data_IF_004758607917
#
_entry.id   IF_004758607917
#
_cell.length_a   1.000
_cell.length_b   1.000
_cell.length_c   1.000
_cell.angle_alpha   90.00
_cell.angle_beta   90.00
_cell.angle_gamma   90.00
#
_symmetry.space_group_name_H-M   'P 1'
#
loop_
_entity.id
_entity.type
_entity.pdbx_description
1 polymer ?
#
# COMPACT_ATOMS: atom_id res chain seq x y z
N UNK A 1 4.62 59.68 -44.39
CA UNK A 1 3.82 59.42 -42.54
C UNK A 1 4.09 57.99 -42.49
N UNK A 2 5.84 57.02 -42.27
CA UNK A 2 6.44 56.74 -41.09
C UNK A 2 4.70 56.38 -39.81
N UNK A 3 4.75 54.59 -39.74
CA UNK A 3 6.21 54.21 -38.83
C UNK A 3 6.12 52.86 -39.05
N UNK A 4 6.91 51.95 -40.11
CA UNK A 4 7.21 51.28 -39.47
C UNK A 4 7.78 50.44 -37.94
N UNK A 5 6.69 49.45 -37.33
CA UNK A 5 7.27 49.02 -35.82
C UNK A 5 8.19 48.08 -36.42
N UNK A 6 9.41 48.36 -36.19
CA UNK A 6 10.60 46.92 -35.76
C UNK A 6 10.07 46.24 -34.50
N UNK A 7 9.63 45.05 -34.74
CA UNK A 7 9.60 44.30 -33.63
C UNK A 7 11.19 43.90 -33.11
N UNK A 8 10.67 44.47 -31.53
CA UNK A 8 12.23 44.36 -30.45
C UNK A 8 12.85 42.91 -30.44
N UNK A 9 13.83 42.77 -31.63
CA UNK A 9 14.49 41.45 -31.81
C UNK A 9 15.10 41.17 -30.33
N UNK A 10 14.91 42.05 -29.10
CA UNK A 10 15.41 41.97 -27.87
C UNK A 10 14.46 40.99 -27.11
N UNK A 11 13.21 40.92 -27.12
CA UNK A 11 11.79 40.52 -26.45
C UNK A 11 11.39 39.45 -26.95
N UNK A 12 12.46 38.59 -28.12
CA UNK A 12 11.66 37.33 -28.61
C UNK A 12 12.95 36.99 -28.26
N UNK A 13 14.13 37.28 -27.71
CA UNK A 13 15.52 36.43 -27.74
C UNK A 13 15.58 36.17 -25.77
N UNK A 14 14.51 37.03 -25.08
CA UNK A 14 14.15 37.27 -23.95
C UNK A 14 13.25 36.07 -23.40
N UNK A 15 12.54 36.07 -24.45
CA UNK A 15 11.51 34.91 -24.08
C UNK A 15 11.97 33.67 -25.01
N UNK A 16 12.88 33.45 -25.75
CA UNK A 16 13.12 32.33 -26.12
C UNK A 16 14.63 32.04 -25.32
N UNK A 17 15.11 32.58 -24.20
CA UNK A 17 16.12 32.67 -23.16
C UNK A 17 15.06 31.88 -22.02
N UNK A 18 14.32 32.42 -21.91
CA UNK A 18 13.15 32.24 -20.62
C UNK A 18 12.32 30.94 -20.97
N UNK A 19 12.48 30.66 -21.98
CA UNK A 19 11.62 29.58 -22.76
C UNK A 19 12.46 28.20 -22.48
N UNK A 20 13.80 28.14 -22.73
CA UNK A 20 15.21 27.83 -22.56
C UNK A 20 15.41 27.16 -21.24
N UNK A 21 15.29 28.24 -20.34
CA UNK A 21 16.01 28.05 -18.67
C UNK A 21 14.48 28.24 -18.15
N UNK A 22 13.41 27.80 -18.56
CA UNK A 22 12.27 27.04 -17.43
C UNK A 22 12.51 25.71 -18.50
N UNK A 23 13.34 24.78 -19.29
CA UNK A 23 12.95 23.47 -19.43
C UNK A 23 14.20 22.25 -18.56
N UNK A 24 14.56 22.74 -17.73
CA UNK A 24 15.22 22.12 -16.60
C UNK A 24 14.54 21.73 -15.00
N UNK A 25 13.72 20.95 -15.47
CA UNK A 25 13.38 19.93 -13.92
C UNK A 25 15.01 20.36 -13.50
N UNK A 26 14.88 20.29 -12.35
CA UNK A 26 16.14 20.24 -11.70
C UNK A 26 16.88 18.34 -11.94
N UNK A 27 17.56 18.76 -12.87
CA UNK A 27 18.58 17.19 -12.61
C UNK A 27 19.19 17.04 -11.53
N UNK A 28 18.72 16.21 -10.58
CA UNK A 28 19.84 15.44 -9.74
C UNK A 28 20.95 14.91 -10.71
N UNK A 29 22.00 15.60 -10.65
CA UNK A 29 23.23 15.47 -11.77
C UNK A 29 23.69 13.81 -12.01
N UNK A 30 23.02 13.06 -11.22
CA UNK A 30 23.37 11.84 -11.68
C UNK A 30 22.52 10.71 -12.44
N UNK A 31 21.71 10.68 -12.77
CA UNK A 31 21.12 9.92 -14.01
C UNK A 31 19.68 10.67 -15.10
N UNK A 32 19.59 10.85 -16.51
CA UNK A 32 19.08 11.39 -17.50
C UNK A 32 17.68 10.05 -17.76
N UNK A 33 17.28 11.16 -17.78
CA UNK A 33 15.13 10.93 -18.27
C UNK A 33 15.38 10.06 -19.90
N UNK A 34 14.61 8.52 -19.33
CA UNK A 34 15.59 8.00 -20.63
C UNK A 34 16.42 6.85 -20.75
N UNK A 35 17.69 6.78 -19.42
CA UNK A 35 18.54 6.18 -19.14
C UNK A 35 17.80 4.73 -18.17
N UNK A 36 18.12 3.60 -18.56
CA UNK A 36 17.87 2.20 -17.91
C UNK A 36 18.79 2.05 -16.90
N UNK A 37 18.37 1.55 -15.64
CA UNK A 37 19.73 1.32 -15.17
C UNK A 37 19.84 -0.66 -15.19
N UNK A 38 21.07 -0.46 -14.80
CA UNK A 38 22.13 -1.50 -15.63
C UNK A 38 23.12 -2.23 -14.38
N UNK A 39 22.44 -3.85 -15.21
CA UNK A 39 23.50 -4.67 -13.98
C UNK A 39 25.09 -4.63 -14.67
N UNK A 40 25.85 -5.39 -14.16
CA UNK A 40 27.28 -5.56 -13.99
C UNK A 40 27.86 -6.28 -15.25
N UNK A 41 26.81 -6.49 -16.25
CA UNK A 41 26.97 -7.25 -17.97
C UNK A 41 26.54 -6.09 -18.61
N UNK A 42 25.87 -5.22 -18.30
CA UNK A 42 25.36 -3.91 -18.96
C UNK A 42 23.67 -4.24 -19.52
N UNK A 43 23.32 -4.68 -19.17
CA UNK A 43 21.71 -5.56 -18.93
C UNK A 43 20.50 -4.78 -18.13
N UNK A 44 19.91 -4.27 -19.17
CA UNK A 44 18.47 -3.65 -18.02
C UNK A 44 17.79 -4.04 -16.96
N UNK A 45 17.80 -4.01 -15.93
CA UNK A 45 16.97 -4.28 -14.33
C UNK A 45 16.07 -3.96 -14.69
N UNK A 46 14.59 -5.17 -14.97
CA UNK A 46 13.85 -5.14 -14.98
C UNK A 46 13.23 -5.32 -13.96
N UNK A 47 11.79 -4.67 -12.48
CA UNK A 47 11.51 -5.71 -12.15
C UNK A 47 9.81 -6.10 -11.93
N UNK A 48 9.18 -6.85 -11.16
CA UNK A 48 8.10 -7.59 -10.80
C UNK A 48 7.52 -6.14 -11.32
N UNK A 49 7.35 -5.21 -10.66
CA UNK A 49 6.76 -4.26 -10.27
C UNK A 49 6.08 -3.05 -11.58
N UNK A 50 7.54 -3.57 -12.60
CA UNK A 50 7.77 -2.43 -13.80
C UNK A 50 6.90 -3.26 -14.66
N UNK A 51 6.97 -4.29 -14.98
CA UNK A 51 6.49 -5.48 -15.75
C UNK A 51 5.29 -5.61 -15.48
N UNK A 52 4.40 -5.68 -14.24
CA UNK A 52 3.27 -5.81 -13.96
C UNK A 52 2.59 -4.14 -14.52
N UNK A 53 2.88 -3.06 -14.53
CA UNK A 53 2.66 -2.11 -15.08
C UNK A 53 2.82 -1.82 -16.81
N UNK A 54 3.83 -2.53 -17.46
CA UNK A 54 4.08 -2.95 -18.81
C UNK A 54 2.63 -3.33 -19.43
N UNK A 55 2.15 -4.95 -18.47
CA UNK A 55 1.47 -5.58 -18.77
C UNK A 55 0.20 -4.91 -18.87
N UNK A 56 -0.42 -3.84 -17.51
CA UNK A 56 -1.61 -3.08 -17.25
C UNK A 56 -1.80 -2.35 -18.28
N UNK A 57 -0.82 -0.80 -18.74
CA UNK A 57 -0.85 -0.14 -19.27
C UNK A 57 0.74 0.45 -19.73
N UNK A 58 0.94 -0.11 -21.15
CA UNK A 58 2.23 0.36 -21.54
C UNK A 58 2.31 1.85 -21.44
N UNK A 59 1.46 2.84 -21.87
CA UNK A 59 1.28 4.21 -21.50
C UNK A 59 2.53 5.11 -19.76
N UNK A 60 1.76 4.04 -19.10
CA UNK A 60 1.85 4.03 -17.63
C UNK A 60 3.55 3.53 -17.51
N UNK A 61 3.48 2.35 -18.09
CA UNK A 61 5.11 2.15 -17.52
C UNK A 61 5.86 2.85 -18.30
N UNK A 62 5.74 3.72 -19.80
CA UNK A 62 7.04 4.65 -19.94
C UNK A 62 7.02 5.82 -19.50
N UNK A 63 5.77 6.27 -18.68
CA UNK A 63 5.85 7.61 -18.52
C UNK A 63 6.50 7.38 -16.17
N UNK A 64 6.73 6.52 -15.86
CA UNK A 64 6.42 5.78 -14.82
C UNK A 64 8.28 5.64 -14.85
N UNK A 65 8.99 4.44 -15.90
CA UNK A 65 9.81 3.69 -15.65
C UNK A 65 11.12 4.52 -16.70
N UNK A 66 10.51 5.04 -17.73
CA UNK A 66 11.35 5.65 -19.13
C UNK A 66 11.66 7.52 -18.44
N UNK A 67 10.11 7.62 -18.74
CA UNK A 67 10.37 9.44 -18.38
C UNK A 67 10.46 9.91 -16.99
N UNK A 68 10.55 8.85 -16.21
CA UNK A 68 10.49 9.04 -14.65
C UNK A 68 9.62 10.26 -13.89
N UNK A 69 8.58 10.25 -14.54
CA UNK A 69 7.64 11.18 -14.13
C UNK A 69 6.76 10.65 -13.31
N UNK A 70 6.62 11.21 -12.19
CA UNK A 70 5.43 11.19 -10.85
C UNK A 70 4.83 12.30 -10.93
N UNK A 71 3.56 12.18 -10.22
CA UNK A 71 2.71 13.46 -9.55
C UNK A 71 3.47 13.82 -8.50
N UNK A 72 3.72 15.64 -8.70
CA UNK A 72 4.35 16.10 -7.25
C UNK A 72 3.74 16.03 -6.02
N UNK A 73 2.53 15.56 -5.66
CA UNK A 73 1.82 16.14 -4.61
C UNK A 73 1.38 14.50 -4.37
N UNK A 74 1.82 13.82 -3.11
CA UNK A 74 1.71 12.79 -2.48
C UNK A 74 0.38 13.11 -1.78
N UNK A 75 -0.24 12.62 -2.05
CA UNK A 75 -1.94 12.57 -1.67
C UNK A 75 -1.74 12.45 0.07
N UNK A 76 -2.26 13.42 0.87
CA UNK A 76 -2.78 13.07 2.26
C UNK A 76 -3.73 12.41 2.27
N UNK A 77 -3.39 11.40 2.97
CA UNK A 77 -4.50 10.09 3.29
C UNK A 77 -4.32 8.73 1.92
N UNK A 78 -3.17 8.92 1.18
CA UNK A 78 -2.93 8.14 0.19
C UNK A 78 -2.85 6.44 1.16
N UNK A 79 -3.76 5.55 1.24
CA UNK A 79 -3.97 4.37 1.40
C UNK A 79 -2.71 3.08 1.26
N UNK A 80 -1.44 3.74 0.52
CA UNK A 80 -0.44 3.34 0.22
C UNK A 80 0.58 3.42 1.60
N UNK A 81 0.41 4.79 2.12
CA UNK A 81 1.08 5.14 3.26
C UNK A 81 1.19 4.14 4.27
N UNK A 82 -0.39 4.26 4.81
CA UNK A 82 -0.54 3.03 5.71
C UNK A 82 -0.10 1.25 5.45
N UNK A 83 -0.20 1.37 4.00
CA UNK A 83 0.53 0.03 3.62
C UNK A 83 1.76 -0.29 4.03
N UNK A 84 2.58 0.82 3.45
CA UNK A 84 4.03 0.61 4.02
C UNK A 84 4.30 1.02 5.42
N UNK A 85 3.76 1.59 6.28
CA UNK A 85 3.78 1.94 7.63
C UNK A 85 3.65 0.13 8.29
N UNK A 86 2.37 -0.75 7.55
CA UNK A 86 2.48 -1.56 8.37
C UNK A 86 3.39 -2.71 7.75
N UNK A 87 3.92 -2.60 6.87
CA UNK A 87 5.05 -3.67 5.90
C UNK A 87 6.27 -2.96 6.30
N UNK A 88 7.04 -2.03 7.47
CA UNK A 88 7.72 -1.45 8.03
C UNK A 88 7.95 -1.89 9.50
N UNK A 89 6.40 -1.88 10.36
CA UNK A 89 6.70 -2.62 11.54
C UNK A 89 6.59 -4.22 11.56
N UNK A 90 5.99 -4.85 10.81
CA UNK A 90 5.93 -6.01 10.20
C UNK A 90 7.56 -7.00 9.94
N UNK A 91 8.22 -5.95 9.10
CA UNK A 91 9.52 -5.69 9.06
C UNK A 91 10.82 -6.02 10.19
N UNK A 92 10.11 -5.12 11.01
CA UNK A 92 10.74 -5.01 12.31
C UNK A 92 10.35 -5.89 13.59
N UNK A 93 9.35 -6.68 13.47
CA UNK A 93 8.57 -8.02 14.22
C UNK A 93 9.60 -8.93 13.64
N UNK A 94 9.96 -9.25 12.18
CA UNK A 94 10.04 -9.94 11.92
C UNK A 94 12.46 -10.23 12.16
N UNK A 95 12.54 -9.29 12.66
CA UNK A 95 13.77 -8.71 12.66
C UNK A 95 14.34 -9.12 14.09
N UNK A 96 13.25 -8.62 15.03
CA UNK A 96 13.78 -8.02 16.12
C UNK A 96 12.53 -9.71 17.43
N UNK A 97 11.73 -10.57 16.88
CA UNK A 97 11.12 -10.97 17.64
C UNK A 97 10.26 -10.44 18.88
N UNK A 98 10.10 -10.65 20.27
CA UNK A 98 9.34 -10.34 21.06
C UNK A 98 10.34 -9.11 21.85
N UNK A 99 11.04 -8.68 21.27
CA UNK A 99 11.92 -7.92 21.63
C UNK A 99 11.34 -6.05 20.33
N UNK A 100 10.35 -6.92 19.65
CA UNK A 100 9.97 -5.61 18.55
C UNK A 100 8.99 -4.21 18.59
N UNK A 101 8.36 -4.65 19.76
CA UNK A 101 7.21 -3.87 19.84
C UNK A 101 7.73 -2.26 20.28
N UNK A 102 8.76 -1.78 21.02
CA UNK A 102 9.01 -0.82 20.98
C UNK A 102 9.86 -0.19 20.09
N UNK A 103 10.37 -0.82 19.55
CA UNK A 103 11.24 -0.52 17.90
C UNK A 103 9.86 0.16 17.02
N UNK A 104 8.93 -0.59 16.89
CA UNK A 104 7.54 -0.76 16.10
C UNK A 104 6.93 1.26 16.21
N UNK A 105 6.83 0.78 17.40
CA UNK A 105 6.18 2.33 18.56
C UNK A 105 7.09 3.39 17.74
N UNK A 106 7.97 3.30 18.02
CA UNK A 106 9.14 4.43 17.32
C UNK A 106 9.44 4.61 15.88
N UNK A 107 9.10 3.00 15.32
CA UNK A 107 9.32 3.83 13.44
C UNK A 107 7.74 4.24 13.21
N UNK A 108 6.79 3.90 13.78
CA UNK A 108 5.63 4.29 13.48
C UNK A 108 5.46 5.97 13.55
N UNK A 109 5.85 6.48 14.87
CA UNK A 109 6.03 7.88 15.78
C UNK A 109 6.88 8.44 14.16
N UNK A 110 7.84 7.56 14.12
CA UNK A 110 9.42 8.76 13.14
C UNK A 110 8.91 8.82 11.52
N UNK A 111 7.83 7.47 11.04
CA UNK A 111 7.60 7.37 9.79
C UNK A 111 6.28 8.61 9.77
N UNK A 112 5.57 8.64 10.23
CA UNK A 112 4.38 10.25 10.14
C UNK A 112 4.88 11.50 10.90
N UNK A 113 6.12 10.96 11.44
CA UNK A 113 6.25 12.47 12.36
C UNK A 113 5.04 13.00 12.93
N UNK A 114 5.50 14.67 13.08
CA UNK A 114 4.47 15.50 13.88
C UNK A 114 3.33 15.71 12.64
N UNK A 115 2.38 14.60 13.45
CA UNK A 115 0.93 14.92 11.86
C UNK A 115 0.27 15.45 12.98
N UNK A 116 0.10 16.38 13.93
CA UNK A 116 -0.36 16.08 14.94
C UNK A 116 -1.82 17.50 14.26
N UNK A 117 -1.18 18.04 13.60
CA UNK A 117 -1.92 18.88 12.67
C UNK A 117 -2.35 18.51 11.35
N UNK A 118 -2.36 17.59 11.08
CA UNK A 118 -3.36 16.36 9.82
C UNK A 118 -4.17 15.32 10.38
N UNK A 119 -5.54 15.80 10.35
CA UNK A 119 -6.40 14.61 10.79
C UNK A 119 -6.31 13.39 10.43
N UNK A 120 -6.11 13.56 8.92
CA UNK A 120 -6.27 11.99 7.82
C UNK A 120 -4.95 11.29 8.51
N UNK A 121 -3.63 11.86 8.67
CA UNK A 121 -2.49 11.45 8.88
C UNK A 121 -2.45 10.77 10.42
N UNK A 122 -3.12 11.59 11.39
CA UNK A 122 -3.07 11.21 12.56
C UNK A 122 -4.10 9.98 12.90
N UNK A 123 -5.39 9.88 11.87
CA UNK A 123 -6.06 8.80 11.53
C UNK A 123 -5.47 7.42 11.22
N UNK A 124 -4.68 7.49 10.23
CA UNK A 124 -4.20 6.75 9.54
C UNK A 124 -2.97 5.85 10.60
N UNK A 125 -2.45 6.64 11.21
CA UNK A 125 -1.05 6.41 12.18
C UNK A 125 -1.88 5.56 13.46
N UNK A 126 -2.65 6.04 14.09
CA UNK A 126 -4.13 5.24 14.94
C UNK A 126 -4.14 4.29 14.50
N UNK A 127 -4.66 4.29 13.41
CA UNK A 127 -5.08 2.59 12.36
C UNK A 127 -3.89 1.06 13.11
N UNK A 128 -2.74 2.34 12.33
CA UNK A 128 -1.41 1.56 12.00
C UNK A 128 -0.60 0.75 13.38
N UNK A 129 -0.80 1.69 14.43
CA UNK A 129 -0.68 1.27 15.80
C UNK A 129 -1.47 0.06 16.31
N UNK A 130 -2.93 0.65 16.07
CA UNK A 130 -3.86 -0.81 16.45
C UNK A 130 -3.70 -1.95 15.88
N UNK A 131 -3.48 -2.12 14.46
CA UNK A 131 -3.02 -3.28 13.82
C UNK A 131 -1.96 -3.64 14.15
N UNK A 132 -1.04 -2.63 14.27
CA UNK A 132 0.38 -3.45 14.46
C UNK A 132 0.68 -4.15 16.59
N UNK A 133 -0.24 -3.55 17.08
CA UNK A 133 0.06 -3.73 18.50
C UNK A 133 -1.18 -4.99 18.31
N UNK A 134 -2.20 -5.31 18.27
CA UNK A 134 -3.12 -6.47 17.97
C UNK A 134 -2.19 -7.56 17.46
N UNK A 135 -1.72 -7.37 16.05
CA UNK A 135 -0.27 -8.70 15.31
C UNK A 135 0.60 -9.04 16.20
N UNK A 136 1.08 -8.21 17.33
CA UNK A 136 2.06 -8.67 18.29
C UNK A 136 1.39 -8.88 19.00
N UNK A 137 0.95 -8.71 19.64
CA UNK A 137 -0.40 -9.78 20.45
C UNK A 137 -0.96 -11.07 20.20
N UNK A 138 -1.11 -11.31 18.88
CA UNK A 138 -1.95 -12.39 18.89
C UNK A 138 -0.79 -13.47 17.91
N UNK A 139 0.68 -13.01 17.85
CA UNK A 139 1.71 -13.98 17.11
C UNK A 139 2.77 -13.77 17.35
N UNK A 140 2.94 -13.08 18.78
CA UNK A 140 4.58 -12.77 19.57
C UNK A 140 4.46 -12.94 20.44
N UNK A 141 2.86 -12.66 21.55
CA UNK A 141 3.03 -12.26 22.82
C UNK A 141 2.58 -13.50 23.38
N UNK A 142 0.73 -14.06 22.51
CA UNK A 142 -0.02 -14.57 23.30
C UNK A 142 0.07 -16.41 23.39
N UNK A 143 1.43 -16.47 22.08
CA UNK A 143 0.99 -18.14 22.04
C UNK A 143 3.06 -18.17 22.26
N UNK A 144 3.60 -18.95 23.43
CA UNK A 144 5.56 -18.98 23.74
C UNK A 144 5.06 -20.52 22.81
N UNK A 145 4.23 -21.39 21.67
CA UNK A 145 4.57 -22.34 21.14
C UNK A 145 4.52 -21.98 19.33
N UNK A 146 3.88 -20.69 19.20
CA UNK A 146 3.58 -19.85 17.66
C UNK A 146 5.17 -18.57 17.62
N UNK A 147 5.28 -17.82 19.01
CA UNK A 147 6.68 -17.08 18.85
C UNK A 147 8.08 -17.36 17.98
N UNK A 148 7.82 -17.38 17.44
CA UNK A 148 9.09 -18.22 16.67
C UNK A 148 10.13 -19.12 16.71
N UNK A 149 9.73 -20.02 17.52
CA UNK A 149 10.49 -20.71 17.72
C UNK A 149 10.24 -22.35 16.93
N UNK A 150 9.98 -22.27 16.00
CA UNK A 150 9.83 -23.01 14.89
C UNK A 150 10.49 -22.92 13.44
N UNK A 151 10.57 -21.28 13.57
CA UNK A 151 11.59 -20.78 12.36
C UNK A 151 12.27 -19.57 12.66
N UNK A 152 13.00 -19.31 11.97
CA UNK A 152 13.92 -18.23 11.83
C UNK A 152 14.41 -17.02 10.40
N UNK A 153 14.37 -16.19 10.80
CA UNK A 153 14.88 -15.14 9.60
C UNK A 153 16.15 -15.25 9.12
N UNK A 154 15.95 -16.04 8.02
CA UNK A 154 17.29 -16.22 6.70
C UNK A 154 17.56 -14.77 6.12
N UNK A 155 16.91 -13.99 5.00
CA UNK A 155 16.66 -12.42 4.55
C UNK A 155 15.74 -11.88 5.21
N UNK A 156 15.92 -10.49 5.18
CA UNK A 156 14.85 -9.57 5.73
C UNK A 156 14.99 -8.27 4.78
N UNK A 157 13.95 -8.08 3.93
CA UNK A 157 13.88 -7.04 2.94
C UNK A 157 15.31 -7.01 1.99
N UNK A 158 15.72 -7.76 1.93
CA UNK A 158 16.61 -8.28 0.91
C UNK A 158 16.56 -8.12 -0.56
N UNK A 159 17.08 -7.09 -1.34
CA UNK A 159 17.42 -6.80 -2.97
C UNK A 159 18.09 -8.23 -3.11
N UNK A 160 17.75 -8.52 -4.66
CA UNK A 160 18.08 -9.31 -5.24
C UNK A 160 18.29 -8.85 -6.63
N UNK A 161 19.68 -9.66 -7.62
CA UNK A 161 19.60 -8.98 -9.23
C UNK A 161 19.51 -11.03 -9.44
N UNK A 162 18.76 -10.76 -10.82
CA UNK A 162 18.80 -12.69 -11.50
C UNK A 162 18.58 -12.51 -12.40
N UNK A 163 19.40 -13.29 -13.38
CA UNK A 163 19.54 -13.92 -14.92
C UNK A 163 18.38 -14.45 -15.24
N UNK A 164 17.85 -13.59 -15.90
CA UNK A 164 16.48 -13.88 -16.86
C UNK A 164 16.92 -15.65 -17.84
N UNK A 165 16.44 -16.20 -17.19
CA UNK A 165 16.44 -17.83 -17.99
C UNK A 165 15.12 -18.02 -18.80
N UNK A 166 15.25 -18.51 -20.35
CA UNK A 166 14.24 -19.06 -21.01
C UNK A 166 13.76 -20.68 -20.34
N UNK A 167 12.72 -21.26 -19.90
CA UNK A 167 12.57 -22.11 -18.80
C UNK A 167 12.48 -23.47 -20.02
N UNK A 168 12.25 -23.04 -21.34
CA UNK A 168 12.58 -24.74 -22.44
C UNK A 168 13.85 -24.64 -22.73
N UNK A 169 14.59 -23.67 -23.20
CA UNK A 169 15.56 -23.67 -23.79
C UNK A 169 17.21 -23.47 -22.99
N UNK A 170 16.93 -23.28 -21.92
CA UNK A 170 18.31 -22.64 -20.69
C UNK A 170 18.99 -21.31 -21.29
N UNK A 171 18.24 -20.07 -22.32
CA UNK A 171 19.16 -19.69 -23.04
C UNK A 171 18.63 -18.04 -21.75
N UNK A 172 20.24 -17.72 -21.62
CA UNK A 172 19.77 -16.39 -20.96
C UNK A 172 19.46 -15.04 -21.53
N UNK A 173 18.68 -14.36 -20.75
CA UNK A 173 17.92 -13.00 -21.84
C UNK A 173 19.34 -12.32 -22.22
N UNK A 174 19.63 -11.58 -23.35
CA UNK A 174 20.41 -10.86 -23.18
C UNK A 174 20.98 -9.39 -22.83
N UNK A 175 19.44 -8.88 -22.47
CA UNK A 175 19.42 -7.40 -22.57
C UNK A 175 18.74 -7.35 -21.12
N UNK A 176 18.31 -8.16 -20.95
CA UNK A 176 17.16 -8.07 -19.21
C UNK A 176 18.18 -8.84 -17.95
N UNK A 177 17.35 -8.78 -17.08
CA UNK A 177 18.19 -9.29 -15.79
C UNK A 177 16.92 -8.39 -14.94
N UNK A 178 16.45 -9.14 -14.17
CA UNK A 178 15.33 -8.79 -12.72
C UNK A 178 16.04 -8.42 -11.40
N UNK A 179 15.33 -7.58 -11.00
CA UNK A 179 15.74 -7.40 -9.66
C UNK A 179 14.52 -7.10 -8.80
N UNK A 180 14.57 -7.00 -7.60
CA UNK A 180 13.93 -7.60 -6.93
C UNK A 180 13.77 -7.15 -5.75
N UNK A 181 13.04 -6.75 -4.78
CA UNK A 181 13.26 -7.13 -2.98
C UNK A 181 12.01 -7.85 -2.35
N UNK A 182 12.55 -8.99 -1.45
CA UNK A 182 11.91 -9.67 -0.79
C UNK A 182 11.46 -8.93 0.55
N UNK A 183 9.93 -9.59 0.89
CA UNK A 183 9.90 -8.82 2.10
C UNK A 183 10.72 -9.73 3.62
N UNK A 184 11.12 -11.32 3.13
CA UNK A 184 11.73 -12.13 3.90
C UNK A 184 11.67 -12.93 3.47
N UNK A 185 12.39 -13.92 3.79
CA UNK A 185 12.91 -15.53 3.76
C UNK A 185 13.39 -15.44 5.28
N UNK A 186 12.07 -17.17 5.55
CA UNK A 186 12.34 -17.60 6.64
C UNK A 186 12.46 -19.26 6.43
N UNK A 187 13.86 -19.96 7.52
CA UNK A 187 13.80 -21.53 8.15
C UNK A 187 12.68 -21.74 8.68
N UNK A 188 11.94 -22.22 8.12
CA UNK A 188 11.13 -23.64 9.06
C UNK A 188 12.05 -24.67 9.44
N UNK A 189 12.09 -24.65 11.17
CA UNK A 189 12.79 -25.80 11.46
C UNK A 189 12.18 -26.80 12.21
N UNK A 190 11.08 -26.51 12.41
CA UNK A 190 10.18 -28.04 12.91
C UNK A 190 8.77 -27.77 12.20
N UNK A 191 7.87 -28.83 12.26
CA UNK A 191 7.02 -28.63 11.54
C UNK A 191 5.95 -27.82 12.59
N UNK A 192 5.03 -27.53 11.61
CA UNK A 192 4.19 -26.29 12.88
C UNK A 192 2.97 -25.50 11.61
N UNK A 193 2.17 -24.78 12.56
CA UNK A 193 1.10 -24.78 11.95
C UNK A 193 1.16 -23.06 11.21
N UNK A 194 0.64 -22.69 10.42
CA UNK A 194 0.73 -21.08 9.71
C UNK A 194 -0.68 -21.26 9.50
N UNK A 195 -1.70 -20.33 10.25
CA UNK A 195 -3.12 -19.78 10.23
C UNK A 195 -3.46 -21.76 10.32
N UNK A 196 -4.35 -21.66 9.23
CA UNK A 196 -5.28 -23.21 9.73
C UNK A 196 -4.01 -24.40 8.74
N UNK A 197 -3.20 -24.34 8.11
CA UNK A 197 -2.24 -25.12 7.57
C UNK A 197 -1.26 -25.57 8.45
N UNK A 198 -0.59 -26.80 8.08
CA UNK A 198 0.44 -27.33 8.98
C UNK A 198 1.27 -27.35 7.43
N UNK A 199 2.61 -27.21 7.99
CA UNK A 199 3.58 -26.87 7.43
C UNK A 199 4.86 -27.65 7.65
N UNK A 200 5.68 -28.32 6.87
CA UNK A 200 6.86 -28.78 6.70
C UNK A 200 7.82 -27.76 6.98
N UNK A 201 9.01 -28.39 7.86
CA UNK A 201 10.63 -28.17 8.25
C UNK A 201 11.29 -27.66 6.40
N UNK A 202 11.54 -26.67 5.69
CA UNK A 202 12.37 -26.12 4.85
C UNK A 202 12.05 -24.61 4.75
N UNK A 203 12.75 -24.00 3.44
CA UNK A 203 13.07 -22.67 3.10
C UNK A 203 11.53 -22.05 2.23
N UNK A 204 10.77 -21.21 3.38
CA UNK A 204 9.79 -20.42 3.14
C UNK A 204 9.97 -18.70 2.65
N UNK A 205 9.27 -18.26 1.31
CA UNK A 205 8.90 -16.79 1.36
C UNK A 205 8.08 -16.55 2.42
N UNK A 206 8.30 -14.96 3.12
CA UNK A 206 7.39 -14.88 4.03
C UNK A 206 7.37 -13.74 3.13
N UNK A 207 5.88 -13.05 2.82
CA UNK A 207 5.07 -11.84 2.67
C UNK A 207 4.00 -11.21 3.19
N UNK A 208 4.35 -10.08 3.50
CA UNK A 208 3.42 -9.08 3.86
C UNK A 208 2.20 -8.54 3.20
N UNK A 209 1.36 -8.65 3.31
CA UNK A 209 0.16 -7.95 2.88
C UNK A 209 -0.93 -7.12 2.99
N UNK A 210 -1.76 -5.84 2.77
CA UNK A 210 -2.72 -4.92 3.29
C UNK A 210 -3.43 -5.39 2.35
N UNK A 211 -4.81 -5.38 2.70
CA UNK A 211 -6.02 -5.60 2.43
C UNK A 211 -7.08 -4.64 2.85
N UNK A 212 -8.14 -3.96 1.89
CA UNK A 212 -9.40 -3.31 2.69
C UNK A 212 -10.38 -4.49 3.29
N UNK A 213 -10.56 -5.96 2.55
CA UNK A 213 -11.29 -6.83 3.13
C UNK A 213 -10.45 -7.96 2.99
N UNK A 214 -10.62 -8.92 3.95
CA UNK A 214 -9.78 -10.36 3.88
C UNK A 214 -11.40 -11.30 3.39
N UNK A 215 -11.49 -11.55 1.95
CA UNK A 215 -12.29 -12.39 2.01
C UNK A 215 -12.16 -13.99 1.01
N UNK A 216 -12.84 -15.09 0.95
CA UNK A 216 -12.38 -16.30 0.31
C UNK A 216 -12.06 -15.66 -1.60
N UNK A 217 -12.24 -15.05 -2.06
CA UNK A 217 -12.15 -14.39 -3.63
C UNK A 217 -10.23 -13.66 -3.26
N UNK A 218 -10.16 -12.79 -2.17
CA UNK A 218 -9.37 -12.23 -2.22
C UNK A 218 -7.67 -13.50 -2.22
N UNK A 219 -8.30 -14.56 -1.26
CA UNK A 219 -7.39 -15.25 -0.20
C UNK A 219 -7.19 -16.00 -2.03
N UNK A 220 -8.04 -16.74 -2.31
CA UNK A 220 -8.01 -18.01 -3.65
C UNK A 220 -6.64 -16.89 -4.93
N UNK A 221 -6.53 -15.76 -4.70
CA UNK A 221 -6.12 -15.07 -5.79
C UNK A 221 -4.48 -15.22 -5.39
N UNK A 222 -4.40 -15.46 -3.91
CA UNK A 222 -2.67 -15.55 -3.43
C UNK A 222 -2.18 -16.43 -4.83
N UNK A 223 -2.36 -17.78 -4.75
CA UNK A 223 -2.35 -18.95 -5.51
C UNK A 223 -2.29 -18.18 -7.24
N UNK A 224 -1.89 -17.42 -7.12
CA UNK A 224 -1.61 -16.46 -9.00
C UNK A 224 -0.91 -15.63 -8.77
N UNK A 225 -0.53 -15.22 -7.53
CA UNK A 225 0.24 -13.91 -7.14
C UNK A 225 1.96 -14.18 -7.59
N UNK A 226 1.58 -14.00 -9.22
CA UNK A 226 3.45 -14.06 -10.25
C UNK A 226 4.23 -13.61 -9.47
N UNK A 227 4.24 -12.46 -8.73
CA UNK A 227 5.61 -11.83 -7.86
C UNK A 227 6.24 -12.95 -6.96
N UNK A 228 5.36 -13.42 -6.44
CA UNK A 228 5.96 -14.31 -5.49
C UNK A 228 6.55 -15.12 -5.72
N UNK A 229 5.65 -16.25 -6.72
CA UNK A 229 6.39 -17.33 -7.58
C UNK A 229 7.25 -16.81 -8.59
N UNK A 230 7.87 -15.87 -9.01
CA UNK A 230 9.05 -15.32 -9.66
C UNK A 230 10.07 -15.64 -8.44
N UNK A 231 9.90 -14.32 -7.10
CA UNK A 231 10.43 -14.53 -6.23
C UNK A 231 11.04 -15.68 -5.58
N UNK A 232 10.53 -16.77 -5.28
CA UNK A 232 10.85 -18.04 -4.91
C UNK A 232 12.10 -18.84 -6.14
N UNK A 233 11.39 -18.40 -6.94
CA UNK A 233 12.73 -18.89 -7.68
C UNK A 233 14.15 -18.69 -7.86
N UNK A 234 14.31 -17.29 -7.76
CA UNK A 234 15.28 -16.11 -7.89
C UNK A 234 16.23 -16.49 -6.41
N UNK A 235 15.16 -16.14 -5.60
CA UNK A 235 15.53 -16.78 -3.78
C UNK A 235 16.27 -17.78 -3.92
N UNK A 236 15.58 -19.23 -4.61
CA UNK A 236 16.28 -20.38 -4.10
C UNK A 236 17.09 -20.14 -5.26
N UNK A 237 17.50 -20.21 -6.12
CA UNK A 237 18.84 -19.78 -6.74
C UNK A 237 20.10 -19.51 -6.20
N UNK A 238 19.90 -18.28 -5.90
CA UNK A 238 20.70 -17.28 -4.79
C UNK A 238 21.11 -18.34 -3.70
N UNK A 239 20.38 -19.04 -3.15
CA UNK A 239 20.46 -19.81 -1.91
C UNK A 239 20.75 -20.92 -1.73
N UNK A 240 20.79 -21.62 -3.22
CA UNK A 240 21.19 -23.07 -3.33
C UNK A 240 20.30 -23.75 -2.52
N UNK A 241 18.94 -23.67 -2.34
CA UNK A 241 17.88 -24.15 -1.50
C UNK A 241 16.55 -23.81 -2.03
N UNK A 242 15.64 -24.89 -2.06
CA UNK A 242 14.33 -24.82 -2.98
C UNK A 242 13.63 -24.16 -1.68
N UNK A 243 12.85 -22.83 -2.39
CA UNK A 243 11.46 -22.36 -1.61
C UNK A 243 10.58 -23.32 -1.44
N UNK A 244 10.05 -23.72 -0.24
CA UNK A 244 8.97 -24.94 -0.87
C UNK A 244 7.63 -24.44 -0.45
N UNK A 245 7.35 -23.51 -0.28
CA UNK A 245 6.04 -22.35 0.14
C UNK A 245 6.15 -20.84 0.27
N UNK A 246 5.02 -20.13 0.61
CA UNK A 246 4.61 -18.95 0.83
C UNK A 246 4.07 -18.85 1.94
N UNK A 247 4.63 -17.72 3.05
CA UNK A 247 3.96 -18.03 4.29
C UNK A 247 3.51 -16.15 3.89
N UNK A 248 1.89 -16.10 4.06
CA UNK A 248 1.38 -14.42 3.95
C UNK A 248 0.97 -14.27 5.57
N UNK A 249 0.92 -12.78 5.74
CA UNK A 249 0.51 -12.41 6.86
C UNK A 249 -0.04 -11.32 6.50
N UNK A 250 -1.69 -11.12 6.38
CA UNK A 250 -2.53 -10.30 5.96
C UNK A 250 -2.88 -9.38 6.99
N UNK A 251 -2.61 -8.10 6.70
CA UNK A 251 -3.72 -7.27 8.15
C UNK A 251 -4.27 -6.37 6.87
N UNK A 252 -5.79 -6.25 7.42
CA UNK A 252 -7.08 -5.52 6.67
C UNK A 252 -6.81 -4.29 7.08
N UNK A 253 -7.57 -3.05 6.38
CA UNK A 253 -7.62 -2.09 6.83
C UNK A 253 -8.80 -2.02 7.35
N UNK A 254 -9.20 -1.17 8.56
CA UNK A 254 -10.64 -0.83 9.22
C UNK A 254 -11.12 0.42 8.07
N UNK A 255 -12.34 0.68 8.27
CA UNK A 255 -12.97 1.57 8.08
C UNK A 255 -13.28 2.46 9.48
N UNK A 256 -13.25 2.23 10.75
CA UNK A 256 -13.46 3.01 11.29
C UNK A 256 -12.88 4.30 11.15
N UNK A 257 -13.41 5.22 11.26
CA UNK A 257 -12.84 6.83 11.47
C UNK A 257 -13.23 7.94 12.75
N UNK A 258 -12.75 8.57 13.02
CA UNK A 258 -12.45 9.76 13.84
C UNK A 258 -14.50 10.01 13.83
N UNK A 259 -15.15 10.01 15.09
CA UNK A 259 -16.03 10.46 14.87
C UNK A 259 -15.64 12.18 15.13
N UNK A 260 -16.47 12.83 14.22
CA UNK A 260 -16.06 14.24 14.73
C UNK A 260 -17.14 15.17 15.22
N UNK A 261 -17.14 16.27 15.58
CA UNK A 261 -18.07 17.26 16.50
C UNK A 261 -19.38 17.34 15.77
N UNK A 262 -20.90 16.98 15.99
CA UNK A 262 -22.05 17.84 15.43
C UNK A 262 -21.83 18.83 15.09
N UNK A 263 -22.09 18.85 13.53
CA UNK A 263 -22.60 20.53 12.77
C UNK A 263 -23.57 20.81 13.26
N UNK A 264 -23.84 22.68 13.32
CA UNK A 264 -25.27 23.13 13.82
C UNK A 264 -26.18 22.42 12.99
N UNK A 265 -25.95 22.69 11.73
CA UNK A 265 -27.16 21.69 10.94
C UNK A 265 -27.60 20.20 11.22
N UNK A 266 -26.67 19.79 11.74
CA UNK A 266 -26.91 18.16 11.99
C UNK A 266 -27.66 18.51 13.58
N UNK A 267 -26.97 18.94 14.29
CA UNK A 267 -27.60 19.09 15.79
C UNK A 267 -29.16 19.87 15.38
N UNK A 268 -29.33 21.20 15.03
CA UNK A 268 -30.75 21.24 14.65
C UNK A 268 -32.04 20.21 14.19
N UNK A 269 -31.51 19.35 13.07
CA UNK A 269 -32.04 18.38 12.64
C UNK A 269 -32.13 17.21 13.39
N UNK A 270 -30.88 16.91 14.37
CA UNK A 270 -31.49 15.86 15.44
C UNK A 270 -32.54 16.32 16.24
N UNK A 271 -32.64 17.25 16.70
CA UNK A 271 -33.48 18.26 17.66
C UNK A 271 -34.64 18.18 16.90
N UNK A 272 -34.96 18.54 15.32
CA UNK A 272 -36.46 18.44 14.68
C UNK A 272 -36.58 17.31 14.97
N UNK A 273 -35.96 16.43 14.79
CA UNK A 273 -35.97 14.62 14.35
C UNK A 273 -36.80 14.11 15.86
N UNK A 274 -36.34 14.40 17.24
CA UNK A 274 -36.50 14.21 18.01
C UNK A 274 -37.67 14.88 18.79
N UNK A 275 -37.77 16.15 17.96
CA UNK A 275 -39.72 16.67 18.31
C UNK A 275 -40.84 15.81 17.39
N UNK A 276 -40.51 15.19 16.21
CA UNK A 276 -41.00 14.61 15.43
C UNK A 276 -41.50 13.37 16.25
N UNK A 277 -40.53 12.58 16.66
CA UNK A 277 -40.92 11.33 17.21
C UNK A 277 -41.48 11.76 18.56
N UNK A 278 -41.21 12.03 19.57
CA UNK A 278 -42.07 13.13 20.51
C UNK A 278 -43.96 13.43 20.28
N UNK A 279 -43.89 14.04 18.93
CA UNK A 279 -45.40 14.13 18.67
C UNK A 279 -45.92 13.00 18.14
N UNK A 280 -45.10 12.11 17.73
CA UNK A 280 -45.92 10.75 17.12
C UNK A 280 -45.52 9.47 18.49
N UNK A 281 -45.75 9.67 19.63
CA UNK A 281 -45.74 9.64 21.00
C UNK A 281 -44.78 8.29 20.74
N UNK A 282 -43.48 8.40 20.71
CA UNK A 282 -42.30 7.92 20.79
C UNK A 282 -41.68 8.85 21.75
N UNK A 283 -41.57 8.19 22.74
CA UNK A 283 -40.70 9.29 24.10
C UNK A 283 -39.45 8.39 24.07
N UNK A 284 -38.44 9.39 23.88
CA UNK A 284 -36.94 9.09 24.76
C UNK A 284 -36.84 8.63 25.93
N UNK A 285 -38.00 8.96 26.76
CA UNK A 285 -37.39 9.01 28.61
C UNK A 285 -38.23 7.10 28.93
N UNK A 286 -37.45 7.31 29.96
CA UNK A 286 -37.74 5.60 30.90
C UNK A 286 -38.79 5.94 31.83
N UNK A 287 -39.76 7.17 31.92
CA UNK A 287 -40.60 7.23 32.67
C UNK A 287 -41.33 6.07 32.99
N UNK A 288 -41.88 5.85 34.34
CA UNK A 288 -43.04 4.62 34.39
C UNK A 288 -43.93 5.20 35.08
N UNK A 289 -45.01 4.27 34.60
CA UNK A 289 -46.69 5.12 35.35
C UNK A 289 -46.51 5.01 36.97
N UNK A 290 -46.95 6.05 37.62
CA UNK A 290 -47.64 5.43 39.07
C UNK A 290 -48.54 4.92 39.16
N UNK A 291 -48.75 3.90 40.51
CA UNK A 291 -49.98 3.40 40.67
C UNK A 291 -51.05 4.25 40.35
N UNK A 292 -51.55 5.38 40.56
CA UNK A 292 -52.75 5.95 40.95
C UNK A 292 -52.89 7.22 39.74
N UNK A 293 -52.00 6.95 38.27
CA UNK A 293 -52.09 7.97 37.20
C UNK A 293 -52.79 7.06 36.31
N UNK A 294 -53.57 8.20 35.85
CA UNK A 294 -54.62 7.67 34.66
C UNK A 294 -53.62 7.75 33.47
N UNK A 295 -54.12 6.65 32.54
CA UNK A 295 -52.92 6.69 31.14
C UNK A 295 -53.06 7.68 30.44
N UNK A 296 -54.25 8.72 30.48
CA UNK A 296 -53.66 10.14 30.14
C UNK A 296 -52.97 11.11 30.76
N UNK A 297 -52.73 11.20 31.65
CA UNK A 297 -52.08 11.91 32.91
C UNK A 297 -50.22 11.48 32.60
N UNK A 298 -50.16 10.12 32.42
CA UNK A 298 -49.14 9.40 32.33
C UNK A 298 -48.43 9.90 31.08
N UNK A 299 -49.32 9.90 29.81
CA UNK A 299 -48.63 10.28 28.38
C UNK A 299 -48.35 11.95 28.51
N UNK A 300 -48.98 12.83 29.28
CA UNK A 300 -49.18 14.02 29.10
C UNK A 300 -47.87 13.92 29.33
N UNK A 301 -47.28 13.40 31.10
CA UNK A 301 -46.02 13.47 31.38
C UNK A 301 -44.63 13.17 30.74
N UNK A 302 -44.90 11.97 30.26
CA UNK A 302 -44.17 11.52 29.48
C UNK A 302 -43.76 12.34 27.97
N UNK A 303 -44.54 13.09 27.71
CA UNK A 303 -44.64 14.14 26.34
C UNK A 303 -43.67 15.27 27.07
N UNK A 304 -44.50 16.13 27.58
CA UNK A 304 -43.52 17.05 28.75
C UNK A 304 -42.21 17.13 29.12
N UNK A 305 -41.85 15.46 30.19
CA UNK A 305 -40.57 15.18 29.85
C UNK A 305 -39.73 15.24 28.86
N UNK A 306 -39.98 14.50 27.78
CA UNK A 306 -39.26 14.46 26.44
C UNK A 306 -38.83 15.82 25.47
N UNK A 307 -40.04 16.69 25.83
CA UNK A 307 -40.05 18.24 25.05
C UNK A 307 -38.56 18.64 26.18
N UNK A 308 -38.81 18.68 27.65
CA UNK A 308 -37.75 19.10 28.22
C UNK A 308 -36.21 18.10 27.72
N UNK A 309 -36.34 17.35 28.03
CA UNK A 309 -35.00 16.52 27.25
C UNK A 309 -34.42 16.66 26.13
N UNK A 310 -35.41 17.21 25.00
CA UNK A 310 -35.01 17.91 23.75
C UNK A 310 -34.72 19.37 23.77
N UNK A 311 -35.08 19.96 24.57
CA UNK A 311 -34.55 21.41 25.04
C UNK A 311 -33.21 21.55 25.78
N UNK A 312 -33.24 20.74 26.70
CA UNK A 312 -31.52 19.86 27.12
C UNK A 312 -30.32 19.50 26.27
N UNK A 313 -30.56 19.24 25.25
CA UNK A 313 -30.08 18.64 24.26
C UNK A 313 -28.75 19.77 23.63
N UNK A 314 -27.76 19.01 24.03
CA UNK A 314 -26.71 19.52 23.72
C UNK A 314 -26.29 19.06 22.31
N UNK A 315 -24.85 19.94 21.34
CA UNK A 315 -23.96 19.16 20.26
C UNK A 315 -23.27 18.27 21.06
N UNK A 316 -23.15 17.05 19.85
CA UNK A 316 -22.36 16.01 20.71
C UNK A 316 -20.69 16.75 20.05
N UNK A 317 -20.33 16.33 20.95
CA UNK A 317 -18.36 16.75 20.74
C UNK A 317 -17.93 15.44 20.31
N UNK A 318 -16.93 16.40 19.47
CA UNK A 318 -15.99 15.20 18.99
C UNK A 318 -15.56 14.52 19.91
N UNK A 319 -15.21 12.87 19.15
CA UNK A 319 -15.03 12.29 20.33
C UNK A 319 -13.03 12.52 20.91
N UNK A 320 -13.03 11.75 21.83
CA UNK A 320 -11.41 11.63 22.28
C UNK A 320 -10.61 10.90 21.64
N UNK A 321 -8.93 11.24 21.13
CA UNK A 321 -8.76 10.14 20.62
C UNK A 321 -8.28 9.35 21.28
N UNK A 322 -8.15 8.82 22.99
CA UNK A 322 -8.77 8.13 23.67
C UNK A 322 -9.80 6.70 23.27
N UNK A 323 -11.11 7.27 22.89
CA UNK A 323 -12.23 6.80 22.42
C UNK A 323 -12.02 5.95 21.44
N UNK A 324 -11.27 7.00 20.41
CA UNK A 324 -10.87 6.27 18.99
C UNK A 324 -10.40 5.35 18.94
N UNK A 325 -9.00 5.60 19.73
CA UNK A 325 -8.16 4.13 19.84
C UNK A 325 -8.37 2.87 20.80
N UNK A 326 -9.15 2.76 22.07
CA UNK A 326 -10.18 2.06 22.43
C UNK A 326 -10.78 0.95 21.20
N UNK A 327 -11.56 1.95 20.22
CA UNK A 327 -12.60 1.13 19.22
C UNK A 327 -11.79 0.57 18.29
N UNK A 328 -10.71 1.45 17.99
CA UNK A 328 -9.57 0.77 17.08
C UNK A 328 -9.22 -0.56 17.86
N UNK A 329 -8.39 -0.60 19.06
CA UNK A 329 -8.05 -2.01 19.42
C UNK A 329 -9.40 -2.80 19.26
N UNK A 330 -10.82 -2.45 19.96
CA UNK A 330 -11.93 -3.40 19.62
C UNK A 330 -11.94 -3.84 18.14
N UNK A 331 -12.06 -3.27 17.42
CA UNK A 331 -12.13 -3.80 15.72
C UNK A 331 -10.93 -4.87 15.45
N UNK A 332 -9.89 -4.30 15.72
CA UNK A 332 -8.91 -5.15 15.18
C UNK A 332 -8.56 -7.19 15.83
N UNK A 333 -9.33 -6.72 17.20
CA UNK A 333 -9.46 -7.90 17.73
C UNK A 333 -10.56 -9.13 16.78
N UNK A 334 -11.38 -8.56 15.84
CA UNK A 334 -11.96 -9.38 15.17
C UNK A 334 -10.91 -10.56 14.46
N UNK A 335 -11.68 -11.72 14.23
CA UNK A 335 -10.23 -12.36 13.10
C UNK A 335 -10.38 -11.99 11.77
N UNK A 336 -11.33 -11.74 11.00
CA UNK A 336 -11.50 -10.70 10.10
C UNK A 336 -10.47 -10.09 9.50
N UNK A 337 -9.96 -9.32 10.08
CA UNK A 337 -8.70 -7.90 10.60
C UNK A 337 -7.45 -8.84 10.30
N UNK A 338 -7.13 -9.88 10.82
CA UNK A 338 -6.28 -10.24 10.20
C UNK A 338 -5.61 -11.66 9.48
N UNK A 339 -5.28 -12.58 9.09
CA UNK A 339 -5.13 -13.81 8.60
C UNK A 339 -3.71 -14.45 7.88
N UNK A 340 -3.29 -15.33 8.29
CA UNK A 340 -1.94 -16.06 7.56
C UNK A 340 -2.81 -17.09 7.02
N UNK A 341 -2.03 -17.03 5.59
CA UNK A 341 -2.25 -17.87 4.89
C UNK A 341 -0.80 -18.80 4.25
N UNK A 342 -1.02 -19.41 3.75
CA UNK A 342 -0.07 -20.38 3.05
C UNK A 342 -0.35 -20.79 1.83
N UNK A 343 0.41 -20.54 0.86
CA UNK A 343 0.58 -21.15 -0.55
C UNK A 343 2.08 -22.28 -0.59
N UNK A 344 1.74 -23.27 -1.10
CA UNK A 344 2.65 -24.22 -1.69
C UNK A 344 3.14 -23.46 -3.32
N UNK A 345 4.37 -23.60 -3.20
CA UNK A 345 5.36 -23.66 -4.68
C UNK A 345 5.75 -25.10 -5.36
N UNK A 346 4.10 -24.74 -6.78
CA UNK A 346 4.27 -25.45 -7.48
C UNK A 346 5.25 -25.30 -8.50
N UNK A 347 6.26 -25.98 -8.51
CA UNK A 347 7.69 -26.14 -9.73
C UNK A 347 6.81 -25.58 -11.20
N UNK A 348 5.52 -26.17 -11.75
CA UNK A 348 4.78 -26.45 -13.38
C UNK A 348 4.81 -24.59 -12.88
N UNK A 349 3.68 -23.92 -11.67
CA UNK A 349 3.57 -22.46 -11.99
C UNK A 349 4.33 -21.75 -12.03
N UNK A 350 5.83 -21.99 -11.20
CA UNK A 350 7.12 -21.22 -11.67
C UNK A 350 7.48 -20.78 -12.62
N UNK A 351 7.54 -22.55 -13.49
CA UNK A 351 7.81 -22.23 -14.65
C UNK A 351 6.89 -21.57 -16.24
N UNK A 352 6.24 -21.60 -15.63
CA UNK A 352 4.68 -21.05 -16.81
C UNK A 352 4.58 -19.74 -15.91
N UNK A 353 5.00 -19.17 -15.14
CA UNK A 353 5.60 -17.36 -14.78
C UNK A 353 6.69 -17.02 -15.09
N UNK A 354 7.53 -18.27 -15.29
CA UNK A 354 8.95 -16.99 -16.22
C UNK A 354 8.63 -17.48 -17.88
N UNK A 355 7.86 -18.34 -18.28
CA UNK A 355 7.67 -18.19 -19.80
C UNK A 355 6.45 -16.56 -19.99
N UNK A 356 6.01 -16.28 -19.05
CA UNK A 356 4.80 -15.34 -19.33
C UNK A 356 5.87 -13.72 -18.79
N UNK A 357 7.23 -14.21 -17.70
CA UNK A 357 8.11 -13.11 -18.21
C UNK A 357 8.69 -12.60 -19.05
N UNK A 358 8.73 -13.74 -19.95
CA UNK A 358 10.18 -13.66 -21.38
C UNK A 358 9.07 -13.31 -22.17
N UNK A 359 7.64 -13.48 -22.40
CA UNK A 359 7.07 -12.91 -23.44
C UNK A 359 6.75 -11.53 -23.41
N UNK A 360 6.80 -10.84 -22.38
CA UNK A 360 6.09 -9.46 -21.23
C UNK A 360 7.81 -8.88 -21.70
N UNK A 361 8.97 -9.27 -22.08
CA UNK A 361 9.96 -8.84 -22.38
C UNK A 361 10.03 -8.51 -23.92
N UNK A 362 9.62 -9.49 -24.94
CA UNK A 362 9.60 -9.57 -25.96
C UNK A 362 8.48 -8.54 -26.35
N UNK A 363 7.43 -8.06 -25.90
CA UNK A 363 6.93 -7.32 -25.90
C UNK A 363 7.02 -6.01 -25.69
N UNK A 364 7.96 -5.77 -24.27
CA UNK A 364 8.90 -4.76 -24.18
C UNK A 364 9.78 -3.85 -24.93
N UNK A 365 10.34 -4.99 -26.03
CA UNK A 365 11.16 -4.98 -27.26
C UNK A 365 10.27 -4.17 -27.92
N UNK A 366 9.54 -4.66 -28.53
CA UNK A 366 8.67 -4.21 -29.64
C UNK A 366 8.37 -2.49 -29.07
N UNK A 367 7.53 -2.28 -27.95
CA UNK A 367 7.36 -1.00 -27.58
C UNK A 367 8.53 -0.39 -27.48
N UNK A 368 9.35 -0.75 -27.43
CA UNK A 368 10.66 0.21 -27.39
C UNK A 368 11.27 0.31 -29.24
N UNK A 369 11.15 -0.81 -29.65
CA UNK A 369 11.69 -0.81 -30.74
C UNK A 369 10.41 0.55 -32.00
N UNK A 370 9.21 0.42 -31.71
CA UNK A 370 8.50 1.11 -32.58
C UNK A 370 8.17 2.33 -31.99
N UNK A 371 8.49 2.72 -30.39
CA UNK A 371 8.08 4.17 -29.84
C UNK A 371 6.77 4.08 -29.41
N UNK A 372 6.05 3.10 -29.82
CA UNK A 372 4.50 3.49 -28.95
C UNK A 372 4.33 2.83 -28.12
N UNK A 373 3.74 3.64 -27.30
CA UNK A 373 3.33 2.91 -25.61
C UNK A 373 1.66 3.49 -25.08
N UNK A 374 0.73 2.29 -26.09
CA UNK A 374 -0.45 2.38 -26.00
C UNK A 374 -1.26 2.39 -24.59
N UNK A 375 -2.26 3.42 -24.43
CA UNK A 375 -2.90 3.54 -23.26
C UNK A 375 -3.82 2.45 -22.97
N UNK A 376 -3.86 1.98 -22.17
CA UNK A 376 -5.12 0.65 -21.49
C UNK A 376 -6.04 1.31 -21.06
N UNK A 377 -7.09 1.88 -21.63
CA UNK A 377 -8.51 2.26 -20.79
C UNK A 377 -8.94 1.38 -19.75
N UNK A 378 -9.14 0.14 -19.35
CA UNK A 378 -9.42 -0.33 -18.61
C UNK A 378 -8.72 -0.48 -17.46
N UNK A 379 -7.42 0.31 -17.34
CA UNK A 379 -6.63 0.29 -16.24
C UNK A 379 -6.52 1.60 -15.70
N UNK A 380 -7.29 2.92 -16.05
CA UNK A 380 -7.52 3.56 -16.06
C UNK A 380 -8.60 4.19 -14.51
N UNK A 381 -9.44 3.40 -14.27
CA UNK A 381 -10.26 3.26 -12.75
C UNK A 381 -9.69 1.86 -12.61
N UNK A 382 -9.03 1.28 -12.35
CA UNK A 382 -8.71 0.49 -11.11
C UNK A 382 -8.81 0.49 -10.01
N UNK A 383 -9.30 -0.70 -9.38
CA UNK A 383 -9.36 -0.65 -7.49
C UNK A 383 -9.44 0.26 -7.17
N UNK A 384 -10.94 1.03 -7.37
CA UNK A 384 -11.47 2.29 -7.11
C UNK A 384 -10.50 3.65 -6.95
N UNK A 385 -9.54 3.50 -7.60
CA UNK A 385 -8.40 4.72 -7.78
C UNK A 385 -8.37 5.19 -8.91
N UNK A 386 -8.23 6.47 -9.61
CA UNK A 386 -8.28 6.56 -10.58
C UNK A 386 -6.51 6.61 -10.98
N UNK A 387 -6.26 6.22 -11.93
CA UNK A 387 -4.67 6.51 -12.37
C UNK A 387 -4.18 7.73 -11.88
N UNK A 388 -2.97 7.82 -11.60
CA UNK A 388 -1.91 8.68 -11.52
C UNK A 388 -1.58 9.62 -12.62
N UNK A 389 -1.57 9.14 -13.58
CA UNK A 389 -1.29 9.84 -15.15
C UNK A 389 -2.44 10.20 -15.82
N UNK A 390 -3.94 9.73 -15.74
CA UNK A 390 -5.11 10.04 -16.37
C UNK A 390 -4.59 11.53 -16.57
N UNK A 391 -5.26 12.70 -15.94
CA UNK A 391 -4.70 13.79 -15.89
C UNK A 391 -4.08 13.83 -17.38
N UNK A 392 -2.76 13.84 -17.25
CA UNK A 392 -1.82 13.79 -18.64
C UNK A 392 -2.18 13.42 -19.90
N UNK A 393 -2.71 11.95 -19.61
CA UNK A 393 -3.10 11.34 -20.98
C UNK A 393 -4.44 11.82 -21.57
N UNK A 394 -5.59 12.65 -20.77
CA UNK A 394 -6.16 13.41 -21.29
C UNK A 394 -6.58 14.29 -21.96
N UNK A 395 -5.44 15.27 -20.92
CA UNK A 395 -4.80 16.66 -22.14
C UNK A 395 -3.97 16.73 -22.98
N UNK A 396 -3.77 14.86 -23.59
CA UNK A 396 -2.87 15.27 -24.53
C UNK A 396 -1.21 15.48 -24.36
N UNK A 397 -0.76 15.16 -23.40
CA UNK A 397 0.35 15.87 -22.70
C UNK A 397 0.84 17.22 -22.59
N UNK A 398 -0.32 18.02 -22.05
CA UNK A 398 -0.15 19.50 -22.11
C UNK A 398 0.91 19.83 -21.27
N UNK A 399 1.28 20.72 -21.55
CA UNK A 399 2.68 21.65 -20.35
C UNK A 399 2.10 22.03 -18.89
N UNK A 400 0.64 22.90 -19.30
CA UNK A 400 0.52 23.08 -17.88
C UNK A 400 -0.40 21.76 -17.09
N UNK A 401 -0.06 21.19 -17.07
CA UNK A 401 -0.68 19.57 -17.05
C UNK A 401 0.68 18.81 -16.40
N UNK A 402 1.40 18.43 -16.95
CA UNK A 402 2.65 18.43 -16.97
C UNK A 402 3.70 19.06 -16.23
N UNK A 403 2.90 20.16 -15.28
CA UNK A 403 4.14 20.91 -13.96
C UNK A 403 3.49 20.49 -12.72
N UNK A 404 2.57 19.97 -13.28
CA UNK A 404 1.89 18.89 -11.61
C UNK A 404 2.49 17.43 -11.51
N UNK A 405 3.69 17.30 -12.08
CA UNK A 405 4.98 16.04 -12.14
C UNK A 405 5.90 16.69 -11.87
N UNK A 406 6.49 15.56 -11.19
CA UNK A 406 8.33 15.66 -10.78
C UNK A 406 9.02 14.74 -11.63
N UNK A 407 10.45 14.55 -11.79
CA UNK A 407 11.21 13.34 -12.02
C UNK A 407 11.58 12.89 -10.77
N UNK A 408 10.89 11.49 -10.49
CA UNK A 408 11.62 10.59 -9.60
C UNK A 408 12.50 9.38 -9.92
N UNK A 409 13.47 9.53 -9.38
CA UNK A 409 14.54 7.86 -10.18
C UNK A 409 13.49 6.93 -9.77
N UNK A 410 14.45 5.93 -10.58
CA UNK A 410 13.71 4.47 -10.50
C UNK A 410 13.56 3.86 -8.98
N UNK A 411 12.39 2.90 -8.99
CA UNK A 411 11.97 2.36 -7.79
C UNK A 411 13.28 1.79 -7.17
N UNK A 412 13.83 1.09 -5.78
CA UNK A 412 14.44 0.89 -5.19
C UNK A 412 14.92 -1.08 -5.84
N UNK A 413 13.64 -1.24 -6.32
CA UNK A 413 14.20 -2.47 -6.83
C UNK A 413 14.54 -2.51 -7.97
N UNK A 414 15.03 -1.27 -8.79
CA UNK A 414 15.88 -1.49 -9.82
C UNK A 414 17.04 -1.12 -9.34
N UNK A 415 17.66 -0.63 -8.37
CA UNK A 415 18.78 -0.56 -7.86
C UNK A 415 19.73 -1.49 -8.29
N UNK A 416 20.53 -1.39 -8.95
CA UNK A 416 22.09 -1.99 -8.57
C UNK A 416 22.51 -2.48 -7.34
N UNK A 417 22.65 -3.77 -6.86
CA UNK A 417 22.81 -4.56 -5.72
C UNK A 417 24.49 -3.66 -5.21
N UNK A 418 24.91 -2.70 -4.81
CA UNK A 418 26.19 -1.69 -4.56
C UNK A 418 27.04 -2.94 -3.69
N UNK A 419 26.39 -4.31 -3.18
CA UNK A 419 27.16 -4.80 -2.53
C UNK A 419 27.82 -5.92 -3.81
N UNK A 420 28.81 -5.53 -3.88
CA UNK A 420 30.83 -5.76 -4.20
C UNK A 420 30.28 -7.94 -3.24
N UNK A 421 30.19 -8.92 -4.17
CA UNK A 421 30.82 -9.97 -3.50
C UNK A 421 30.30 -10.20 -2.32
N UNK A 422 29.52 -10.12 -1.71
CA UNK A 422 28.98 -10.89 -0.68
C UNK A 422 28.14 -12.42 -0.49
N UNK A 423 28.79 -13.52 -1.30
CA UNK A 423 28.21 -14.36 -1.91
C UNK A 423 27.15 -14.91 -0.79
N UNK A 424 25.78 -15.48 -0.90
CA UNK A 424 24.99 -15.79 0.64
C UNK A 424 25.67 -16.54 1.18
N UNK A 425 25.56 -16.27 2.45
CA UNK A 425 26.43 -16.95 3.27
C UNK A 425 26.53 -18.88 3.19
N UNK A 426 27.53 -19.29 2.42
CA UNK A 426 28.05 -20.76 2.24
C UNK A 426 27.68 -21.12 3.91
N UNK A 427 26.47 -21.71 4.69
CA UNK A 427 26.72 -22.40 5.35
C UNK A 427 27.37 -23.81 5.34
N UNK A 428 28.38 -24.15 5.73
CA UNK A 428 29.11 -25.74 6.27
C UNK A 428 28.47 -26.25 7.31
#
# INVERSE_FOLDING_TARGET
MRTGAEIDTEEEDFVREATQAKRRLPVVESRRPGSFVMDEYDRVIVSYSSMKQLRNCPRKYKRRYLDWIVPAYIRPGDPRNWGSCIHRGLEIMLAHGDDATSMVDEAIVKYWGDVARDHEAFQARARAQAALNEYSERWYAADPGQANHHWEPVLIEKKFTGDIIHPDTGQVHQRYSIGGKVDGVVRVTEACRWGACDIRPGLYLKENKTAKSISENYLTRLWTDMQILLYSHYVADGLGEPVIGILYDIVGKTDLAHTDAESPAEFEKRKADALKQAEAGEYPTRLRKRNDELPEDFERRKKARAIELIEELRPRERESDESYSDRLAKSYKNESMMCRAYVEVDTRAVVDVRRELWLLLERHDAHQLNGQWGKNEDHCFAYFRKCDYWALCTSFDSPTVLDQYVIRQPHEEQEATEDESTPLPSMA
#
